data_IF_324369861694
#
_entry.id   IF_324369861694
#
_cell.length_a   1.000
_cell.length_b   1.000
_cell.length_c   1.000
_cell.angle_alpha   90.00
_cell.angle_beta   90.00
_cell.angle_gamma   90.00
#
_symmetry.space_group_name_H-M   'P 1'
#
loop_
_entity.id
_entity.type
_entity.pdbx_description
1 polymer ?
#
# COMPACT_ATOMS: atom_id res chain seq x y z
N UNK A 1 36.46 16.11 -70.71
CA UNK A 1 35.20 16.63 -70.20
C UNK A 1 35.20 15.19 -69.65
N UNK A 2 34.92 14.92 -68.09
CA UNK A 2 34.17 13.98 -67.25
C UNK A 2 34.38 14.39 -66.03
N UNK A 3 33.54 14.81 -65.02
CA UNK A 3 33.63 15.37 -63.84
C UNK A 3 33.29 14.01 -63.29
N UNK A 4 33.99 14.08 -62.37
CA UNK A 4 34.25 12.84 -61.38
C UNK A 4 33.45 13.82 -60.05
N UNK A 5 32.29 13.70 -59.52
CA UNK A 5 32.40 14.97 -57.97
C UNK A 5 31.87 13.33 -57.57
N UNK A 6 33.14 13.27 -56.52
CA UNK A 6 33.08 12.87 -54.82
C UNK A 6 31.75 12.99 -53.73
N UNK A 7 30.97 12.28 -53.72
CA UNK A 7 30.15 11.95 -52.66
C UNK A 7 30.95 11.98 -51.62
N UNK A 8 30.79 13.29 -50.59
CA UNK A 8 31.38 13.07 -49.36
C UNK A 8 30.12 12.67 -48.38
N UNK A 9 30.31 11.50 -47.39
CA UNK A 9 29.30 11.42 -46.54
C UNK A 9 29.53 12.22 -45.29
N UNK A 10 27.94 12.72 -45.18
CA UNK A 10 27.33 13.15 -43.68
C UNK A 10 27.26 12.44 -43.05
N UNK A 11 28.48 12.70 -42.11
CA UNK A 11 28.12 11.85 -40.37
C UNK A 11 26.70 12.46 -39.87
N UNK A 12 26.07 11.78 -39.95
CA UNK A 12 24.83 12.19 -38.61
C UNK A 12 25.45 11.85 -37.47
N UNK A 13 25.51 13.24 -36.43
CA UNK A 13 26.23 12.59 -35.28
C UNK A 13 24.53 12.82 -34.72
N UNK A 14 24.48 11.77 -34.26
CA UNK A 14 23.20 11.52 -33.16
C UNK A 14 23.78 11.65 -31.86
N UNK A 15 22.94 12.92 -30.92
CA UNK A 15 23.90 13.52 -29.81
C UNK A 15 22.41 12.59 -29.16
N UNK A 16 22.91 11.35 -28.69
CA UNK A 16 22.76 10.58 -26.89
C UNK A 16 22.25 11.55 -25.98
N UNK A 17 21.42 12.08 -25.92
CA UNK A 17 20.73 12.76 -24.71
C UNK A 17 20.77 11.25 -23.40
N UNK A 18 21.88 11.25 -22.57
CA UNK A 18 22.17 10.63 -21.78
C UNK A 18 20.97 11.53 -20.60
N UNK A 19 19.69 10.61 -20.59
CA UNK A 19 19.32 11.56 -18.90
C UNK A 19 19.99 11.20 -17.69
N UNK A 20 20.73 11.89 -16.92
CA UNK A 20 21.59 11.42 -15.78
C UNK A 20 20.48 11.37 -14.81
N UNK A 21 20.49 10.34 -14.06
CA UNK A 21 19.43 10.46 -13.13
C UNK A 21 20.35 11.70 -12.23
N UNK A 22 19.20 12.05 -11.73
CA UNK A 22 19.87 13.24 -10.84
C UNK A 22 19.56 12.26 -9.34
N UNK A 23 20.72 11.65 -8.83
CA UNK A 23 21.24 10.69 -7.83
C UNK A 23 20.35 11.81 -6.91
N UNK A 24 19.53 11.50 -6.33
CA UNK A 24 18.78 12.05 -4.81
C UNK A 24 19.94 11.85 -4.07
N UNK A 25 19.92 12.99 -3.16
CA UNK A 25 20.86 12.74 -1.97
C UNK A 25 20.96 11.78 -1.05
N UNK A 26 21.56 11.02 -1.46
CA UNK A 26 21.87 9.65 -0.42
C UNK A 26 21.75 9.97 1.22
N UNK A 27 21.03 9.69 1.72
CA UNK A 27 20.92 9.74 3.17
C UNK A 27 21.56 8.73 3.83
N UNK A 28 22.13 9.58 5.08
CA UNK A 28 22.91 9.01 6.32
C UNK A 28 22.26 8.23 6.83
N UNK A 29 21.97 6.77 6.68
CA UNK A 29 21.04 6.24 7.19
C UNK A 29 22.44 4.78 7.80
N UNK A 30 22.11 4.24 8.90
CA UNK A 30 22.38 3.50 9.85
C UNK A 30 22.53 2.22 9.27
N UNK A 31 20.89 1.91 8.45
CA UNK A 31 20.54 0.70 8.28
C UNK A 31 20.91 0.03 7.44
N UNK A 32 20.94 -1.22 7.13
CA UNK A 32 21.32 -1.89 6.31
C UNK A 32 20.52 -1.98 4.84
N UNK A 33 19.10 -1.49 4.87
CA UNK A 33 18.19 -1.34 4.45
C UNK A 33 16.97 -0.24 4.34
N UNK A 34 16.32 0.34 3.49
CA UNK A 34 15.80 1.85 3.55
C UNK A 34 14.91 1.48 2.32
N UNK A 35 13.16 2.50 2.85
CA UNK A 35 13.03 2.45 1.62
C UNK A 35 11.74 3.59 1.99
N UNK A 36 11.42 4.82 1.39
CA UNK A 36 10.13 5.45 1.50
C UNK A 36 9.06 5.41 0.44
N UNK A 37 7.95 5.42 0.57
CA UNK A 37 6.41 4.72 -0.65
C UNK A 37 6.00 5.87 -0.33
N UNK A 38 4.99 6.49 -1.53
CA UNK A 38 3.90 7.04 -1.39
C UNK A 38 2.52 5.87 -1.41
N UNK A 39 1.83 5.73 -0.02
CA UNK A 39 0.91 4.92 0.06
C UNK A 39 -0.31 4.82 -0.50
N UNK A 40 -0.10 6.01 -1.16
CA UNK A 40 -1.73 5.77 -2.77
C UNK A 40 -1.11 5.35 -3.68
N UNK A 41 -0.16 5.88 -4.22
CA UNK A 41 0.07 5.38 -5.54
C UNK A 41 1.12 4.18 -5.54
N UNK A 42 1.67 4.18 -4.51
CA UNK A 42 2.68 2.63 -4.02
C UNK A 42 4.17 3.45 -4.74
N UNK A 43 4.45 4.49 -5.55
CA UNK A 43 5.77 4.96 -5.99
C UNK A 43 6.38 5.00 -4.88
N UNK A 44 7.88 4.56 -5.28
CA UNK A 44 8.81 4.20 -4.52
C UNK A 44 9.95 6.10 -4.36
N UNK A 45 9.77 7.01 -3.29
CA UNK A 45 10.20 8.24 -3.44
C UNK A 45 11.83 7.82 -3.07
N UNK A 46 12.45 7.26 -2.41
CA UNK A 46 14.03 6.74 -1.64
C UNK A 46 13.72 5.10 -1.62
N UNK A 47 14.94 4.73 -2.30
CA UNK A 47 15.55 3.02 -2.24
C UNK A 47 17.03 3.19 -1.99
N UNK A 48 17.16 2.24 -0.77
CA UNK A 48 18.58 2.34 -0.67
C UNK A 48 18.52 0.74 0.12
N UNK A 49 19.49 -0.31 -0.94
CA UNK A 49 19.18 -1.82 -0.46
C UNK A 49 17.82 -3.10 -0.50
N UNK A 50 16.89 -1.97 -1.27
CA UNK A 50 15.57 -2.16 -0.84
C UNK A 50 15.48 -4.21 -1.22
N UNK A 51 15.87 -4.34 -2.28
CA UNK A 51 15.31 -5.76 -2.32
C UNK A 51 16.50 -6.73 -2.29
N UNK A 52 17.26 -6.50 -0.64
CA UNK A 52 18.44 -7.21 -1.05
C UNK A 52 16.90 -8.26 0.30
N UNK A 53 17.11 -9.56 0.68
CA UNK A 53 16.43 -10.62 1.79
C UNK A 53 17.17 -9.92 2.98
N UNK A 54 16.30 -9.99 3.88
CA UNK A 54 17.05 -9.51 4.94
C UNK A 54 16.26 -10.27 6.30
N UNK A 55 16.65 -10.84 7.39
CA UNK A 55 15.63 -10.98 8.84
C UNK A 55 15.00 -9.75 8.97
N UNK A 56 13.11 -10.26 9.09
CA UNK A 56 12.73 -8.86 9.48
C UNK A 56 12.14 -8.79 10.67
N UNK A 57 12.25 -9.84 11.77
CA UNK A 57 11.90 -10.26 13.02
C UNK A 57 10.07 -9.92 13.06
N UNK A 58 9.75 -9.51 14.00
CA UNK A 58 7.97 -9.15 14.48
C UNK A 58 7.50 -8.45 12.98
N UNK A 59 8.10 -7.73 11.94
CA UNK A 59 7.49 -7.03 11.03
C UNK A 59 6.84 -8.83 10.54
N UNK A 60 6.97 -9.76 10.49
CA UNK A 60 5.88 -10.86 10.12
C UNK A 60 4.75 -10.84 10.60
N UNK A 61 4.27 -10.30 11.45
CA UNK A 61 2.75 -10.50 12.11
C UNK A 61 2.07 -9.27 11.98
N UNK A 62 2.46 -8.52 10.97
CA UNK A 62 1.79 -7.79 9.41
C UNK A 62 1.44 -8.84 8.88
N UNK A 63 1.80 -9.97 8.65
CA UNK A 63 1.35 -11.11 7.49
C UNK A 63 -0.07 -11.42 8.31
N UNK A 64 0.49 -11.97 9.58
CA UNK A 64 -0.47 -12.53 10.78
C UNK A 64 -1.93 -11.90 10.66
N UNK A 65 -1.71 -10.56 11.03
CA UNK A 65 -2.73 -9.52 11.15
C UNK A 65 -3.26 -9.54 10.24
N UNK A 66 -2.74 -9.08 9.17
CA UNK A 66 -3.25 -9.09 7.70
C UNK A 66 -4.58 -10.47 7.59
N UNK A 67 -4.02 -11.21 7.85
CA UNK A 67 -4.56 -12.29 7.47
C UNK A 67 -5.66 -12.78 8.12
N UNK A 68 -5.98 -12.61 9.49
CA UNK A 68 -6.81 -12.43 10.30
C UNK A 68 -7.84 -11.68 10.27
N UNK A 69 -7.59 -10.36 9.86
CA UNK A 69 -8.60 -9.62 9.94
C UNK A 69 -9.30 -9.38 8.80
N UNK A 70 -8.53 -10.05 7.52
CA UNK A 70 -9.22 -10.56 5.87
C UNK A 70 -10.13 -11.33 6.63
N UNK A 71 -9.89 -12.21 7.13
CA UNK A 71 -10.50 -13.69 7.13
C UNK A 71 -12.11 -12.98 8.47
N UNK A 72 -11.93 -12.19 9.69
CA UNK A 72 -13.13 -11.47 10.14
C UNK A 72 -13.88 -10.69 9.05
N UNK A 73 -13.12 -9.66 8.08
CA UNK A 73 -14.13 -9.26 7.31
C UNK A 73 -14.70 -10.16 6.31
N UNK A 74 -14.50 -10.85 5.85
CA UNK A 74 -15.22 -12.10 5.35
C UNK A 74 -15.99 -12.72 5.58
N UNK A 75 -16.20 -12.51 7.24
CA UNK A 75 -17.13 -12.76 8.09
C UNK A 75 -17.03 -14.81 8.50
N UNK A 76 -15.58 -14.96 8.42
CA UNK A 76 -15.30 -16.64 9.06
C UNK A 76 -14.72 -16.41 10.33
N UNK A 77 -14.45 -15.55 10.66
CA UNK A 77 -13.88 -15.37 12.22
C UNK A 77 -15.06 -13.69 13.46
N UNK A 78 -15.17 -14.22 14.39
CA UNK A 78 -15.61 -12.97 14.97
C UNK A 78 -15.14 -12.14 16.18
N UNK A 79 -14.80 -11.20 16.26
CA UNK A 79 -13.84 -10.64 17.28
C UNK A 79 -14.40 -11.24 18.43
N UNK A 80 -15.70 -11.58 19.13
CA UNK A 80 -16.22 -12.54 20.28
C UNK A 80 -15.40 -13.75 20.67
N UNK A 81 -15.11 -14.61 19.40
CA UNK A 81 -14.68 -15.62 19.47
C UNK A 81 -13.52 -15.98 20.13
N UNK A 82 -14.05 -16.74 21.34
CA UNK A 82 -12.88 -17.47 22.31
C UNK A 82 -11.77 -18.13 22.13
N UNK A 83 -10.76 -18.16 21.83
CA UNK A 83 -9.55 -19.24 21.60
C UNK A 83 -9.08 -19.50 23.00
N UNK A 84 -8.85 -20.78 22.88
CA UNK A 84 -8.53 -21.49 23.67
C UNK A 84 -6.84 -22.08 23.57
N UNK A 85 -5.81 -21.05 24.24
CA UNK A 85 -4.52 -21.33 23.51
C UNK A 85 -3.76 -22.74 24.09
N UNK A 86 -3.50 -23.67 23.04
CA UNK A 86 -2.62 -24.29 23.18
C UNK A 86 -0.92 -24.76 24.38
N UNK A 87 -0.88 -25.63 24.23
CA UNK A 87 0.69 -25.99 24.94
C UNK A 87 1.55 -25.54 24.43
N UNK A 88 1.41 -25.45 22.65
CA UNK A 88 2.63 -24.79 21.45
C UNK A 88 2.70 -23.57 22.01
N UNK A 89 1.00 -22.93 21.87
CA UNK A 89 1.07 -21.03 21.99
C UNK A 89 2.09 -20.71 23.02
N UNK A 90 1.36 -21.42 24.26
CA UNK A 90 1.87 -21.31 25.76
C UNK A 90 3.70 -21.02 25.76
N UNK A 91 4.19 -21.91 24.77
CA UNK A 91 5.17 -22.53 25.02
C UNK A 91 6.35 -21.31 24.57
N UNK A 92 6.05 -20.21 23.67
CA UNK A 92 6.31 -19.44 22.95
C UNK A 92 7.23 -18.33 24.19
N UNK A 93 8.93 -18.27 23.58
CA UNK A 93 9.94 -16.82 24.27
C UNK A 93 9.38 -16.10 23.45
N UNK A 94 10.46 -14.65 23.85
CA UNK A 94 10.47 -13.57 23.54
C UNK A 94 9.30 -13.01 23.97
N UNK A 95 8.66 -11.87 23.12
CA UNK A 95 7.74 -10.95 23.27
C UNK A 95 6.43 -11.73 23.53
N UNK A 96 5.67 -11.83 24.50
CA UNK A 96 4.60 -12.41 24.93
C UNK A 96 3.33 -11.88 26.03
N UNK A 97 2.34 -12.41 26.14
CA UNK A 97 1.25 -12.18 27.34
C UNK A 97 0.96 -12.82 28.35
N UNK A 98 1.71 -14.03 27.96
CA UNK A 98 2.20 -15.08 29.29
C UNK A 98 1.22 -16.37 28.84
N UNK A 99 0.06 -16.25 27.75
CA UNK A 99 -0.65 -17.66 27.69
C UNK A 99 0.10 -18.83 28.84
N UNK A 100 -1.37 -19.24 29.32
CA UNK A 100 -1.11 -20.64 30.03
C UNK A 100 -1.66 -21.88 29.01
N UNK A 101 -1.12 -22.72 28.91
CA UNK A 101 -2.48 -23.05 28.55
C UNK A 101 -3.52 -24.16 29.10
N UNK A 102 -5.10 -23.81 28.07
CA UNK A 102 -6.43 -24.03 28.41
C UNK A 102 -6.47 -22.33 28.58
N UNK A 103 -5.45 -21.09 28.73
CA UNK A 103 -6.45 -20.05 29.04
C UNK A 103 -6.86 -19.46 27.64
N UNK A 104 -8.25 -19.04 27.49
CA UNK A 104 -9.21 -18.61 27.16
C UNK A 104 -8.88 -17.01 26.80
N UNK A 105 -9.09 -16.59 25.62
CA UNK A 105 -8.99 -15.02 25.30
C UNK A 105 -9.92 -14.54 23.92
N UNK A 106 -10.25 -13.66 24.09
CA UNK A 106 -11.21 -13.47 22.97
C UNK A 106 -10.22 -13.17 21.86
N UNK A 107 -10.64 -13.19 20.43
CA UNK A 107 -9.77 -13.38 19.51
C UNK A 107 -9.65 -11.47 19.24
N UNK A 108 -9.83 -10.37 19.93
CA UNK A 108 -10.27 -9.53 19.92
C UNK A 108 -8.80 -9.10 20.41
N UNK A 109 -8.76 -10.01 21.93
CA UNK A 109 -7.87 -9.29 22.97
C UNK A 109 -5.90 -9.86 22.52
N UNK A 110 -6.56 -11.39 21.44
CA UNK A 110 -5.11 -11.65 21.37
C UNK A 110 -4.81 -10.71 20.20
N UNK A 111 -5.62 -10.08 19.37
CA UNK A 111 -5.37 -9.06 17.78
C UNK A 111 -5.08 -7.76 18.90
N UNK A 112 -4.99 -7.05 19.66
CA UNK A 112 -4.15 -6.32 20.41
C UNK A 112 -3.05 -6.42 20.99
N UNK A 113 -2.77 -7.96 21.29
CA UNK A 113 -1.29 -8.55 21.85
C UNK A 113 -0.59 -8.83 20.76
N UNK A 114 -0.93 -8.90 20.01
CA UNK A 114 -0.23 -9.08 18.77
C UNK A 114 0.72 -7.84 18.18
N UNK A 115 -0.75 -6.87 17.79
CA UNK A 115 -0.27 -5.54 17.45
C UNK A 115 0.51 -4.64 18.24
N UNK A 116 0.05 -4.57 19.55
CA UNK A 116 0.61 -3.52 20.64
C UNK A 116 1.89 -4.39 20.90
N UNK A 117 2.07 -5.26 22.08
CA UNK A 117 2.74 -6.38 23.01
C UNK A 117 3.68 -7.03 21.80
N UNK A 118 3.38 -7.34 20.67
CA UNK A 118 4.52 -7.91 20.10
C UNK A 118 4.51 -9.52 20.57
N UNK A 119 3.23 -10.03 20.69
CA UNK A 119 3.26 -10.94 21.25
C UNK A 119 3.26 -12.09 20.31
N UNK A 120 4.36 -13.23 20.32
CA UNK A 120 4.57 -14.45 19.82
C UNK A 120 3.25 -15.71 20.62
N UNK A 121 3.14 -15.66 21.98
CA UNK A 121 1.99 -16.72 22.15
C UNK A 121 0.63 -16.92 21.40
N UNK A 122 0.36 -14.93 21.80
CA UNK A 122 -0.56 -14.78 20.84
C UNK A 122 -0.85 -15.14 19.43
N UNK A 123 0.21 -14.69 18.62
CA UNK A 123 0.34 -14.69 17.01
C UNK A 123 0.16 -16.26 16.88
N UNK A 124 0.57 -17.51 17.48
CA UNK A 124 0.12 -18.83 17.82
C UNK A 124 -1.00 -18.95 17.88
N UNK A 125 -1.33 -18.85 18.63
CA UNK A 125 -3.25 -19.24 19.12
C UNK A 125 -3.81 -18.67 18.05
N UNK A 126 -3.74 -17.57 17.58
CA UNK A 126 -4.31 -17.08 16.45
C UNK A 126 -4.05 -17.65 15.33
N UNK A 127 -2.85 -18.18 14.84
CA UNK A 127 -2.95 -19.04 13.59
C UNK A 127 -3.15 -20.48 13.97
N UNK A 128 -3.22 -20.80 14.80
CA UNK A 128 -3.85 -22.22 15.22
C UNK A 128 -5.63 -22.25 14.91
N UNK A 129 -5.62 -21.26 15.44
CA UNK A 129 -7.81 -20.85 15.75
C UNK A 129 -8.01 -20.94 14.05
N UNK A 130 -7.34 -20.19 13.32
CA UNK A 130 -7.52 -20.03 11.83
C UNK A 130 -7.81 -20.79 11.10
N UNK A 131 -6.12 -21.74 10.84
CA UNK A 131 -5.44 -22.38 9.65
C UNK A 131 -5.75 -24.05 10.79
N UNK A 132 -6.33 -24.08 12.06
CA UNK A 132 -6.16 -25.75 12.48
C UNK A 132 -4.58 -25.93 13.10
N UNK A 133 -3.49 -24.99 12.44
CA UNK A 133 -2.23 -25.57 12.91
C UNK A 133 -1.21 -24.17 12.27
N UNK A 134 0.00 -23.81 13.27
CA UNK A 134 0.71 -23.19 12.59
C UNK A 134 1.04 -23.44 11.47
N UNK A 135 1.62 -24.71 10.79
CA UNK A 135 1.97 -24.78 10.20
C UNK A 135 1.17 -25.16 8.45
N UNK A 136 -0.49 -25.19 8.84
CA UNK A 136 -1.45 -24.49 8.35
C UNK A 136 -0.83 -23.01 7.88
N UNK A 137 -1.32 -22.06 9.02
CA UNK A 137 -1.08 -21.33 8.60
C UNK A 137 0.34 -20.82 7.95
N UNK A 138 1.52 -21.09 8.51
CA UNK A 138 2.94 -20.91 7.51
C UNK A 138 2.23 -21.10 6.24
N UNK A 139 1.62 -22.01 5.60
CA UNK A 139 1.35 -22.37 4.11
C UNK A 139 0.35 -21.52 3.16
N UNK A 140 -0.51 -20.42 4.39
CA UNK A 140 -1.27 -19.43 4.29
C UNK A 140 -0.68 -18.42 4.15
N UNK A 141 0.47 -18.29 4.91
CA UNK A 141 1.16 -16.66 4.96
C UNK A 141 2.24 -16.60 3.32
N UNK A 142 2.84 -18.13 3.39
CA UNK A 142 3.27 -17.75 1.98
C UNK A 142 2.53 -17.93 0.71
N UNK A 143 1.72 -17.97 0.78
CA UNK A 143 0.33 -18.27 -0.09
C UNK A 143 -0.22 -16.68 -0.76
N UNK A 144 -0.35 -15.92 0.70
CA UNK A 144 -0.65 -14.58 0.72
C UNK A 144 0.29 -13.69 0.22
N UNK A 145 1.51 -13.53 0.60
CA UNK A 145 2.64 -13.42 0.04
C UNK A 145 2.84 -13.30 -1.77
N UNK A 146 2.56 -14.84 -1.93
CA UNK A 146 2.87 -15.00 -3.68
C UNK A 146 1.50 -13.61 -4.23
N UNK A 147 -0.19 -13.87 -3.73
CA UNK A 147 -1.08 -13.03 -4.21
C UNK A 147 -0.85 -11.65 -4.21
N UNK A 148 -0.23 -11.54 -2.93
CA UNK A 148 0.28 -10.15 -3.09
C UNK A 148 1.18 -9.42 -3.86
N UNK A 149 2.18 -10.28 -4.50
CA UNK A 149 3.33 -10.20 -4.93
C UNK A 149 4.33 -9.67 -3.79
N UNK A 150 4.74 -10.70 -3.25
CA UNK A 150 5.68 -10.53 -2.11
C UNK A 150 6.89 -11.40 -2.45
N UNK A 151 7.39 -11.21 -4.03
CA UNK A 151 8.32 -12.63 -4.09
C UNK A 151 9.50 -12.86 -3.72
N UNK A 152 9.67 -11.84 -3.03
CA UNK A 152 11.20 -12.26 -2.34
C UNK A 152 11.24 -12.33 -0.70
N UNK A 153 9.81 -12.63 -0.09
CA UNK A 153 9.78 -13.52 1.23
C UNK A 153 9.34 -14.39 1.18
N UNK A 154 9.74 -15.04 2.87
CA UNK A 154 9.38 -16.08 3.70
C UNK A 154 9.07 -16.32 4.94
N UNK A 155 8.15 -16.99 4.85
CA UNK A 155 7.39 -17.06 6.64
C UNK A 155 7.90 -18.38 6.97
N UNK A 156 8.44 -18.55 7.88
CA UNK A 156 8.64 -19.71 8.63
C UNK A 156 7.64 -20.14 9.90
N UNK A 157 6.84 -19.04 10.30
CA UNK A 157 6.39 -19.41 11.27
C UNK A 157 5.25 -18.21 11.20
N UNK A 158 4.38 -17.91 12.18
CA UNK A 158 3.59 -16.74 12.40
C UNK A 158 3.79 -15.51 13.46
N UNK A 159 5.06 -15.88 14.11
CA UNK A 159 5.32 -14.85 14.46
C UNK A 159 6.45 -13.89 14.49
N UNK A 160 7.77 -14.40 13.50
CA UNK A 160 8.47 -13.93 13.02
C UNK A 160 10.43 -14.46 14.09
N UNK A 161 9.67 -15.21 14.87
CA UNK A 161 11.04 -15.54 15.59
C UNK A 161 11.87 -16.77 15.03
N UNK A 162 12.83 -16.30 15.35
CA UNK A 162 13.87 -17.49 14.54
C UNK A 162 13.22 -19.31 15.01
N UNK A 163 13.23 -20.17 14.15
CA UNK A 163 13.63 -20.90 14.75
C UNK A 163 14.62 -21.75 14.87
N UNK A 164 14.50 -23.14 15.93
CA UNK A 164 15.80 -23.47 16.85
C UNK A 164 16.81 -24.00 15.89
N UNK A 165 16.48 -24.55 14.56
CA UNK A 165 17.44 -24.87 13.80
C UNK A 165 18.54 -23.18 13.19
N UNK A 166 17.78 -22.51 13.39
CA UNK A 166 18.34 -20.69 13.05
C UNK A 166 17.67 -20.95 11.99
N UNK A 167 16.67 -21.20 11.49
CA UNK A 167 16.05 -20.79 10.33
C UNK A 167 15.10 -19.34 10.38
N UNK A 168 15.54 -17.94 9.44
CA UNK A 168 14.64 -17.39 9.87
C UNK A 168 13.52 -16.76 8.92
N UNK A 169 12.82 -15.58 9.20
CA UNK A 169 11.97 -14.71 8.00
C UNK A 169 12.79 -14.12 7.22
N UNK A 170 12.76 -14.48 5.87
CA UNK A 170 13.13 -13.26 5.16
C UNK A 170 12.44 -12.10 4.66
N UNK A 171 12.33 -10.74 4.53
CA UNK A 171 11.27 -9.76 3.52
C UNK A 171 12.71 -8.92 2.80
N UNK A 172 12.11 -8.28 1.68
CA UNK A 172 12.92 -7.18 1.12
C UNK A 172 12.14 -5.83 2.02
N UNK A 173 13.21 -4.97 1.68
CA UNK A 173 12.25 -3.53 2.38
C UNK A 173 11.17 -2.83 0.79
N UNK A 174 11.45 -3.61 -0.13
CA UNK A 174 10.33 -3.60 -0.70
C UNK A 174 8.89 -4.32 -0.65
N UNK A 175 9.63 -5.61 -0.14
CA UNK A 175 8.36 -6.59 0.17
C UNK A 175 7.65 -5.98 1.61
N UNK A 176 8.22 -5.52 2.88
CA UNK A 176 7.67 -5.07 4.15
C UNK A 176 6.75 -3.79 3.81
N UNK A 177 7.10 -2.99 2.48
CA UNK A 177 6.63 -1.41 2.07
C UNK A 177 5.44 -1.87 1.31
N UNK A 178 4.93 -3.12 0.72
CA UNK A 178 3.88 -3.67 -0.31
C UNK A 178 2.94 -4.25 1.05
N UNK A 179 3.85 -5.15 2.07
CA UNK A 179 2.85 -4.96 2.64
C UNK A 179 2.48 -3.98 3.39
N UNK A 180 2.67 -3.81 4.07
CA UNK A 180 2.19 -2.15 5.02
C UNK A 180 1.40 -1.64 4.17
N UNK A 181 1.42 -0.85 2.63
CA UNK A 181 0.78 -0.61 1.94
C UNK A 181 -0.55 -1.60 1.54
N UNK A 182 -0.61 -2.88 1.54
CA UNK A 182 -1.68 -3.73 1.72
C UNK A 182 -2.34 -3.99 3.05
N UNK A 183 -1.93 -4.01 4.09
CA UNK A 183 -2.94 -3.83 5.31
C UNK A 183 -3.34 -2.69 6.13
N UNK A 184 -2.80 -1.53 5.53
CA UNK A 184 -3.80 -0.16 5.26
C UNK A 184 -4.62 -0.27 4.56
N UNK A 185 -5.26 -1.09 3.83
CA UNK A 185 -6.37 -1.39 3.33
C UNK A 185 -7.26 -1.66 3.86
N UNK A 186 -6.83 -2.78 5.02
CA UNK A 186 -7.48 -4.28 5.55
C UNK A 186 -8.35 -3.47 6.68
N UNK A 187 -9.91 -3.69 6.42
CA UNK A 187 -10.87 -3.07 7.49
C UNK A 187 -10.02 -3.40 8.67
N UNK A 188 -10.48 -2.68 10.08
CA UNK A 188 -9.64 -2.65 10.65
C UNK A 188 -8.12 -2.36 11.44
N UNK A 189 -7.33 -2.81 10.31
CA UNK A 189 -6.21 -3.01 10.75
C UNK A 189 -5.51 -1.29 11.83
N UNK A 190 -5.79 -0.57 10.99
CA UNK A 190 -5.65 0.65 11.87
C UNK A 190 -6.02 0.91 13.29
N UNK A 191 -7.46 0.33 13.63
CA UNK A 191 -7.93 0.50 15.40
C UNK A 191 -6.69 -0.66 16.21
N UNK A 192 -5.73 -1.39 15.29
CA UNK A 192 -5.05 -2.24 16.54
C UNK A 192 -3.11 -1.81 16.26
N UNK A 193 -3.02 -1.45 14.72
CA UNK A 193 -1.94 -0.81 15.30
C UNK A 193 -1.62 0.63 15.06
N UNK A 194 -2.65 1.67 15.53
CA UNK A 194 -2.14 2.72 15.93
C UNK A 194 -2.55 2.79 17.45
N UNK A 195 -3.11 1.59 18.14
CA UNK A 195 -2.90 1.53 19.82
C UNK A 195 -1.68 2.09 20.14
N UNK A 196 -1.30 3.40 20.74
CA UNK A 196 -0.29 2.79 21.93
C UNK A 196 -0.07 2.06 22.90
N UNK A 197 -1.40 2.09 23.77
CA UNK A 197 -1.47 1.40 24.88
C UNK A 197 -2.65 0.45 25.00
N UNK A 198 -2.54 -0.80 25.01
CA UNK A 198 -3.65 -1.47 25.90
C UNK A 198 -4.13 -2.13 26.91
N UNK A 199 -4.90 -2.51 27.96
CA UNK A 199 -4.88 -3.44 29.02
C UNK A 199 -6.05 -3.94 28.66
N UNK A 200 -5.29 -5.73 29.18
CA UNK A 200 -5.74 -6.72 28.54
C UNK A 200 -6.71 -7.05 29.89
N UNK A 201 -7.69 -7.94 29.97
CA UNK A 201 -7.74 -9.06 31.40
C UNK A 201 -8.26 -8.67 31.76
N UNK A 202 -9.05 -7.74 31.49
CA UNK A 202 -9.68 -6.11 32.90
C UNK A 202 -11.00 -6.94 34.30
N UNK A 203 -11.18 -8.31 33.84
CA UNK A 203 -11.96 -8.69 34.60
C UNK A 203 -11.55 -9.25 35.17
N UNK A 204 -9.93 -9.57 35.70
CA UNK A 204 -8.97 -10.27 36.27
C UNK A 204 -8.51 -9.32 37.17
N UNK A 205 -7.91 -10.11 38.26
CA UNK A 205 -7.16 -9.81 39.28
C UNK A 205 -5.57 -9.55 38.47
N UNK A 206 -5.19 -10.27 37.24
CA UNK A 206 -3.88 -10.03 36.35
C UNK A 206 -4.69 -8.91 35.23
N UNK A 207 -4.10 -7.73 35.35
CA UNK A 207 -3.94 -6.42 34.67
C UNK A 207 -2.64 -6.13 33.85
N UNK A 208 -2.58 -6.81 32.62
CA UNK A 208 -1.58 -6.26 31.92
C UNK A 208 -2.13 -5.42 31.23
N UNK A 209 -0.86 -4.50 30.94
CA UNK A 209 -0.91 -3.02 30.37
C UNK A 209 0.11 -3.41 29.04
N UNK A 210 -0.22 -3.50 28.02
CA UNK A 210 0.67 -3.79 26.86
C UNK A 210 0.75 -2.33 26.36
N UNK A 211 2.42 -1.62 25.99
CA UNK A 211 2.80 -1.10 25.45
C UNK A 211 3.07 -1.06 23.99
N UNK A 212 3.27 -0.27 22.75
CA UNK A 212 3.42 -0.49 21.74
C UNK A 212 4.70 -0.15 21.73
N UNK A 213 5.50 -1.18 20.90
CA UNK A 213 6.79 -0.87 20.46
C UNK A 213 7.01 0.31 19.85
N UNK A 214 6.21 0.74 18.77
CA UNK A 214 6.70 2.11 18.02
C UNK A 214 6.45 3.19 19.18
N UNK A 215 7.60 3.79 19.50
CA UNK A 215 7.34 4.66 20.15
C UNK A 215 7.16 6.33 19.05
N UNK A 216 7.04 6.25 18.22
CA UNK A 216 6.99 7.20 17.12
C UNK A 216 5.38 7.47 16.90
N UNK A 217 4.25 6.56 17.33
CA UNK A 217 3.46 6.96 17.54
C UNK A 217 2.92 8.19 18.57
N UNK A 218 3.57 8.50 19.68
CA UNK A 218 3.59 9.64 20.24
C UNK A 218 5.07 10.45 19.98
N UNK A 219 5.86 10.43 19.56
CA UNK A 219 7.11 10.78 19.28
C UNK A 219 7.26 11.73 18.00
N UNK A 220 6.39 11.20 17.36
CA UNK A 220 6.76 11.61 15.57
C UNK A 220 5.38 12.44 14.72
N UNK A 221 5.20 13.44 14.72
CA UNK A 221 3.81 14.11 14.39
C UNK A 221 3.15 13.75 13.22
N UNK A 222 2.17 12.84 12.78
CA UNK A 222 1.49 11.96 11.64
C UNK A 222 1.85 10.73 12.07
N UNK A 223 2.55 9.77 12.12
CA UNK A 223 2.58 8.23 13.08
C UNK A 223 1.27 7.52 13.24
N UNK A 224 0.84 7.13 12.04
CA UNK A 224 -0.50 6.17 13.08
C UNK A 224 -0.23 4.47 12.76
N UNK A 225 1.37 4.00 12.48
CA UNK A 225 1.93 2.84 12.83
C UNK A 225 2.78 2.78 11.96
N UNK A 226 3.09 0.84 11.85
CA UNK A 226 2.82 0.03 11.81
C UNK A 226 2.95 -1.27 12.84
N UNK A 227 4.58 -1.86 12.33
CA UNK A 227 5.32 -2.38 13.34
C UNK A 227 6.57 -2.37 13.45
N UNK A 228 7.04 -3.16 14.65
CA UNK A 228 8.21 -2.96 14.91
C UNK A 228 9.31 -4.56 14.86
N UNK A 229 10.25 -4.82 14.49
CA UNK A 229 10.94 -5.91 15.12
C UNK A 229 12.47 -6.15 15.54
N UNK A 230 12.46 -6.55 16.12
CA UNK A 230 14.24 -7.24 16.37
C UNK A 230 14.12 -8.52 16.92
N UNK A 231 15.15 -9.03 16.33
CA UNK A 231 16.28 -10.39 16.76
C UNK A 231 17.76 -9.57 16.71
N UNK A 232 18.73 -10.80 17.52
CA UNK A 232 19.91 -10.55 17.46
C UNK A 232 20.54 -10.36 15.99
N UNK A 233 20.12 -11.30 14.76
CA UNK A 233 20.15 -11.33 13.34
C UNK A 233 19.63 -10.51 12.40
N UNK A 234 18.61 -10.09 12.74
CA UNK A 234 17.69 -9.17 12.04
C UNK A 234 18.11 -7.46 12.23
N UNK A 235 19.07 -7.24 13.53
CA UNK A 235 18.80 -5.82 13.83
C UNK A 235 17.65 -5.36 14.44
N UNK A 236 17.29 -4.22 14.28
CA UNK A 236 16.36 -3.36 14.58
C UNK A 236 15.61 -2.75 13.58
N UNK A 237 14.10 -3.17 13.36
CA UNK A 237 13.74 -3.33 11.87
C UNK A 237 12.08 -2.49 12.22
N UNK A 238 11.85 -1.47 11.44
CA UNK A 238 10.56 -0.93 11.79
C UNK A 238 9.93 -0.41 10.22
N UNK A 239 8.66 -0.65 10.21
CA UNK A 239 7.57 0.18 9.09
C UNK A 239 6.93 0.55 9.45
N UNK A 240 6.73 1.77 9.59
CA UNK A 240 5.63 2.78 10.00
C UNK A 240 4.89 3.63 9.02
N UNK A 241 4.06 3.77 9.14
CA UNK A 241 3.08 5.24 8.23
C UNK A 241 2.99 6.78 8.66
N UNK A 242 2.74 7.10 7.92
CA UNK A 242 2.69 9.03 8.95
C UNK A 242 1.82 9.77 7.70
N UNK A 243 1.06 10.56 8.35
CA UNK A 243 -0.14 10.92 7.40
C UNK A 243 0.27 12.89 7.59
N UNK A 244 0.60 13.55 6.66
CA UNK A 244 0.41 14.93 7.14
C UNK A 244 0.31 15.70 5.80
N UNK A 245 -0.99 16.53 5.92
CA UNK A 245 -1.83 17.47 4.74
C UNK A 245 -2.12 16.31 3.28
N UNK A 246 -2.51 15.39 4.15
CA UNK A 246 -3.26 14.60 3.11
C UNK A 246 -2.39 13.67 2.20
N UNK A 247 -0.71 13.68 2.40
CA UNK A 247 0.12 12.97 2.20
C UNK A 247 0.55 11.53 3.02
N UNK A 248 0.29 10.50 2.69
CA UNK A 248 0.94 9.02 3.21
C UNK A 248 1.68 8.83 3.14
N UNK A 249 2.78 8.60 3.77
CA UNK A 249 4.24 7.85 3.66
C UNK A 249 4.16 6.55 4.39
N UNK A 250 4.79 5.86 3.60
CA UNK A 250 5.44 4.57 4.57
C UNK A 250 6.49 4.43 4.09
N UNK A 251 7.83 4.43 5.62
CA UNK A 251 8.85 4.28 5.96
C UNK A 251 8.86 2.85 6.15
N UNK A 252 10.28 2.23 5.42
CA UNK A 252 10.92 1.10 5.84
C UNK A 252 12.25 0.97 6.63
N UNK A 253 12.56 0.97 7.68
CA UNK A 253 14.08 0.73 7.75
C UNK A 253 14.43 -0.76 8.66
N UNK A 254 15.07 -0.97 8.22
CA UNK A 254 15.76 -2.72 7.96
C UNK A 254 17.44 -3.03 8.99
N UNK A 255 17.80 -3.37 9.57
CA UNK A 255 19.10 -3.97 10.34
C UNK A 255 19.64 -2.71 10.33
N UNK A 256 18.82 -1.87 11.49
CA UNK A 256 19.62 -0.75 12.23
C UNK A 256 20.20 -1.56 13.25
N UNK A 257 21.46 -0.65 13.71
CA UNK A 257 22.41 -1.43 14.82
C UNK A 257 22.49 -1.10 16.73
N UNK A 258 20.88 -0.37 16.35
CA UNK A 258 20.59 0.19 17.76
C UNK A 258 19.47 0.63 17.76
N UNK A 259 17.99 0.72 18.79
CA UNK A 259 16.50 1.55 18.61
C UNK A 259 16.60 2.67 18.36
N UNK A 260 17.72 3.41 18.59
CA UNK A 260 17.79 5.06 18.70
C UNK A 260 18.23 5.33 17.21
N UNK A 261 19.09 4.58 16.60
CA UNK A 261 19.49 4.46 14.86
C UNK A 261 18.43 4.27 14.16
N UNK A 262 17.39 3.37 14.30
CA UNK A 262 16.49 2.72 13.88
C UNK A 262 15.33 3.97 14.10
N UNK A 263 15.19 4.36 14.93
CA UNK A 263 14.07 5.66 15.53
C UNK A 263 14.50 7.22 14.88
N UNK A 264 16.42 7.51 14.50
CA UNK A 264 16.63 8.02 13.77
C UNK A 264 16.84 8.29 12.10
N UNK A 265 17.06 7.26 11.55
CA UNK A 265 16.70 6.84 10.47
C UNK A 265 15.22 7.18 9.79
N UNK A 266 14.64 6.49 10.24
CA UNK A 266 13.15 6.52 9.93
C UNK A 266 12.34 8.05 10.06
N UNK A 267 12.85 8.59 10.91
CA UNK A 267 12.35 10.05 11.42
C UNK A 267 13.41 11.23 9.95
N UNK A 268 14.76 10.41 9.70
CA UNK A 268 15.11 11.39 8.61
C UNK A 268 14.57 11.00 7.49
N UNK A 269 14.38 10.00 7.45
CA UNK A 269 13.85 9.32 5.82
C UNK A 269 12.31 9.64 5.79
N UNK A 270 11.44 9.80 6.79
CA UNK A 270 9.89 10.76 6.37
C UNK A 270 10.33 12.11 6.55
N UNK A 271 11.03 12.67 7.15
CA UNK A 271 11.01 14.35 7.16
C UNK A 271 11.79 14.38 5.66
N UNK A 272 12.72 14.18 5.33
CA UNK A 272 13.19 13.76 4.20
C UNK A 272 11.61 13.74 3.27
N UNK A 273 10.96 12.85 3.27
CA UNK A 273 9.87 12.67 2.50
C UNK A 273 8.86 13.85 2.41
N UNK A 274 8.34 14.31 3.31
CA UNK A 274 7.48 15.11 3.87
C UNK A 274 8.15 16.86 3.60
N UNK A 275 9.42 16.72 3.32
CA UNK A 275 10.29 18.28 2.97
C UNK A 275 9.80 18.38 1.46
N UNK A 276 10.44 16.89 0.68
CA UNK A 276 10.21 17.19 -0.95
C UNK A 276 8.96 16.85 -1.59
N UNK A 277 8.03 16.43 -0.90
CA UNK A 277 7.06 15.93 -1.88
C UNK A 277 5.86 16.17 -0.69
N UNK A 278 4.29 16.34 -1.52
CA UNK A 278 3.26 16.97 -0.86
C UNK A 278 2.29 16.71 -1.90
N UNK A 279 0.92 16.54 -1.24
CA UNK A 279 -0.53 16.31 -2.04
C UNK A 279 -0.70 17.14 -2.91
N UNK A 280 -0.77 17.29 -4.09
CA UNK A 280 -1.16 18.01 -5.02
C UNK A 280 -2.84 17.85 -5.71
N UNK A 281 -3.45 18.20 -5.61
CA UNK A 281 -4.80 18.72 -6.24
C UNK A 281 -4.33 18.56 -8.14
N UNK A 282 -4.41 18.01 -9.01
CA UNK A 282 -4.42 17.71 -9.84
C UNK A 282 -5.55 18.23 -10.34
N UNK A 283 -6.58 17.74 -10.14
CA UNK A 283 -8.10 18.31 -10.88
C UNK A 283 -9.21 18.37 -9.31
N UNK A 284 -10.07 19.32 -9.69
CA UNK A 284 -11.17 19.63 -8.97
C UNK A 284 -12.24 18.43 -9.11
N UNK A 285 -13.36 17.74 -7.91
CA UNK A 285 -14.96 17.76 -8.53
C UNK A 285 -15.24 18.24 -9.34
N UNK A 286 -15.85 17.52 -10.22
CA UNK A 286 -16.46 18.27 -11.29
C UNK A 286 -15.92 18.78 -12.24
N UNK A 287 -14.70 18.88 -12.55
CA UNK A 287 -14.11 19.85 -13.50
C UNK A 287 -14.39 18.50 -14.75
N UNK A 288 -14.81 19.44 -16.07
CA UNK A 288 -15.25 18.92 -17.25
C UNK A 288 -13.97 18.25 -18.04
N UNK A 289 -13.83 17.44 -18.22
CA UNK A 289 -12.70 16.82 -19.15
C UNK A 289 -12.99 16.33 -20.73
N UNK A 290 -14.48 16.77 -21.44
CA UNK A 290 -15.05 16.45 -22.14
C UNK A 290 -16.45 16.02 -22.46
N UNK A 291 -16.52 15.86 -23.36
CA UNK A 291 -17.89 14.52 -23.74
C UNK A 291 -17.97 13.91 -24.31
N UNK A 292 -19.09 12.92 -23.92
CA UNK A 292 -19.37 11.67 -24.60
C UNK A 292 -20.23 11.41 -25.36
N UNK A 293 -20.02 10.97 -26.63
CA UNK A 293 -20.69 11.00 -27.65
C UNK A 293 -21.69 9.54 -27.35
N UNK A 294 -23.13 9.05 -26.78
CA UNK A 294 -23.48 8.10 -26.71
C UNK A 294 -25.39 7.96 -27.91
N UNK A 295 -24.69 7.82 -28.60
CA UNK A 295 -25.64 7.01 -30.18
C UNK A 295 -26.70 7.04 -29.90
N UNK A 296 -26.93 6.04 -28.82
CA UNK A 296 -28.27 5.18 -28.14
C UNK A 296 -28.88 6.10 -27.44
N UNK A 297 -28.41 7.12 -26.90
CA UNK A 297 -28.68 7.81 -25.68
C UNK A 297 -29.79 9.32 -25.69
N UNK A 298 -30.04 9.23 -24.66
CA UNK A 298 -31.13 10.57 -24.59
C UNK A 298 -30.66 11.18 -23.11
N UNK A 299 -29.43 12.45 -23.65
CA UNK A 299 -29.38 13.10 -24.25
C UNK A 299 -28.30 12.19 -25.54
N UNK A 300 -28.18 12.80 -26.34
CA UNK A 300 -26.95 11.95 -27.42
C UNK A 300 -25.54 12.33 -26.67
N UNK A 301 -24.95 12.98 -25.98
CA UNK A 301 -24.00 13.39 -25.39
C UNK A 301 -24.33 13.85 -24.04
N UNK A 302 -23.09 13.48 -23.23
CA UNK A 302 -22.84 13.91 -22.32
C UNK A 302 -21.57 14.24 -21.04
N UNK A 303 -21.57 15.12 -20.64
CA UNK A 303 -20.30 15.34 -20.33
C UNK A 303 -19.79 14.73 -19.46
N UNK A 304 -18.25 14.80 -19.57
CA UNK A 304 -17.39 13.35 -18.97
C UNK A 304 -16.68 14.40 -18.00
N UNK A 305 -16.58 14.15 -16.80
CA UNK A 305 -16.28 14.99 -15.48
C UNK A 305 -15.57 14.03 -14.16
N UNK A 306 -15.10 14.89 -13.50
CA UNK A 306 -14.41 14.44 -12.31
C UNK A 306 -14.96 13.73 -11.32
N UNK A 307 -15.57 13.02 -10.62
CA UNK A 307 -16.16 12.27 -9.71
C UNK A 307 -15.58 12.54 -8.22
N UNK A 308 -14.49 12.84 -8.10
CA UNK A 308 -14.01 13.07 -6.93
C UNK A 308 -12.13 13.86 -6.90
N UNK A 309 -12.12 14.31 -6.16
CA UNK A 309 -11.10 15.44 -6.28
C UNK A 309 -9.54 14.52 -6.09
N UNK A 310 -9.19 14.49 -7.74
CA UNK A 310 -8.12 13.97 -8.22
C UNK A 310 -6.47 14.57 -7.34
N UNK A 311 -6.00 13.72 -6.50
CA UNK A 311 -4.68 14.49 -5.95
C UNK A 311 -3.74 13.27 -6.40
N UNK A 312 -2.76 13.72 -6.21
CA UNK A 312 -1.04 12.93 -6.32
C UNK A 312 0.00 13.62 -5.74
N UNK A 313 0.61 12.50 -5.49
CA UNK A 313 1.97 13.05 -4.70
C UNK A 313 3.00 13.60 -5.65
N UNK A 314 3.34 15.09 -5.38
CA UNK A 314 4.52 15.99 -6.29
C UNK A 314 6.11 16.15 -5.23
N UNK A 315 6.75 16.15 -6.07
CA UNK A 315 7.98 16.90 -5.77
C UNK A 315 7.59 18.16 -5.97
N UNK A 316 7.74 19.20 -4.62
CA UNK A 316 7.84 20.61 -4.89
C UNK A 316 8.21 21.41 -5.35
N UNK A 317 7.44 22.27 -6.51
CA UNK A 317 7.99 22.85 -7.39
C UNK A 317 8.00 22.23 -8.81
N UNK A 318 7.51 20.96 -9.21
CA UNK A 318 7.96 20.52 -10.19
C UNK A 318 5.88 20.18 -11.09
N UNK A 319 4.87 20.87 -9.76
CA UNK A 319 3.48 20.92 -10.22
C UNK A 319 3.35 21.41 -11.70
N UNK A 320 4.23 22.18 -11.93
CA UNK A 320 4.03 22.57 -13.65
C UNK A 320 4.22 21.48 -14.03
N UNK A 321 4.94 21.10 -14.06
CA UNK A 321 5.61 20.01 -14.93
C UNK A 321 4.48 18.71 -15.08
N UNK A 322 3.62 19.01 -13.93
CA UNK A 322 2.63 17.53 -14.58
C UNK A 322 1.52 17.94 -15.74
N UNK A 323 1.37 16.62 -16.55
CA UNK A 323 0.75 16.19 -17.65
C UNK A 323 -0.51 14.91 -17.55
N UNK A 324 -1.60 15.53 -17.51
CA UNK A 324 -2.93 14.82 -17.18
C UNK A 324 -3.63 14.88 -18.48
N UNK A 325 -3.85 12.82 -18.81
CA UNK A 325 -4.36 12.54 -19.98
C UNK A 325 -5.82 12.05 -19.61
N UNK A 326 -6.90 12.07 -20.47
CA UNK A 326 -7.97 11.53 -20.01
C UNK A 326 -8.27 10.35 -21.21
N UNK A 327 -8.18 9.53 -21.10
CA UNK A 327 -8.89 8.35 -21.78
C UNK A 327 -10.29 7.48 -21.35
N UNK A 328 -11.16 7.38 -22.44
CA UNK A 328 -12.54 6.98 -22.01
C UNK A 328 -12.70 5.31 -22.78
N UNK A 329 -13.46 4.59 -22.00
CA UNK A 329 -13.51 3.28 -22.42
C UNK A 329 -14.21 2.91 -23.38
N UNK A 330 -13.68 1.93 -24.51
CA UNK A 330 -14.00 1.40 -25.77
C UNK A 330 -15.73 1.50 -25.33
N UNK A 331 -16.33 1.79 -26.60
CA UNK A 331 -17.96 1.08 -26.26
C UNK A 331 -19.24 1.73 -25.30
N UNK A 332 -18.98 2.84 -24.84
CA UNK A 332 -20.07 3.38 -24.23
C UNK A 332 -22.02 3.45 -24.94
N UNK A 333 -22.60 3.06 -24.06
CA UNK A 333 -23.97 2.94 -24.36
C UNK A 333 -24.66 2.90 -23.55
N UNK A 334 -26.17 3.84 -23.80
CA UNK A 334 -27.24 3.58 -22.88
C UNK A 334 -27.96 2.30 -22.01
N UNK A 335 -28.39 2.47 -21.30
CA UNK A 335 -28.81 3.28 -20.05
C UNK A 335 -27.16 3.50 -19.14
N UNK A 336 -26.65 4.83 -18.95
CA UNK A 336 -25.96 5.26 -18.04
C UNK A 336 -26.69 5.58 -16.74
N UNK A 337 -26.43 5.50 -15.61
CA UNK A 337 -26.58 6.13 -14.05
C UNK A 337 -25.72 7.44 -14.29
N UNK A 338 -26.42 8.54 -13.79
CA UNK A 338 -24.97 9.40 -13.09
C UNK A 338 -24.23 8.89 -11.94
N UNK A 339 -22.72 9.60 -12.36
CA UNK A 339 -22.02 8.80 -11.97
C UNK A 339 -21.20 7.29 -12.44
N UNK A 340 -21.80 7.12 -13.36
CA UNK A 340 -21.32 5.69 -13.93
C UNK A 340 -19.66 6.25 -14.63
N UNK A 341 -18.71 5.07 -14.21
CA UNK A 341 -17.47 5.52 -14.90
C UNK A 341 -17.74 4.89 -16.04
N UNK A 342 -16.91 6.06 -17.03
CA UNK A 342 -16.89 5.92 -18.45
C UNK A 342 -15.45 6.18 -19.07
N UNK A 343 -14.24 6.09 -17.91
CA UNK A 343 -13.11 6.44 -18.75
C UNK A 343 -12.32 6.70 -17.38
N UNK A 344 -10.89 7.23 -17.37
CA UNK A 344 -9.85 7.71 -16.47
C UNK A 344 -8.65 8.61 -17.13
N UNK A 345 -8.65 9.57 -16.18
CA UNK A 345 -7.90 10.70 -15.57
C UNK A 345 -6.57 10.02 -15.30
N UNK A 346 -5.38 10.20 -16.14
CA UNK A 346 -4.09 9.92 -15.39
C UNK A 346 -3.04 11.01 -15.66
N UNK A 347 -2.48 11.40 -14.50
CA UNK A 347 -1.55 12.29 -14.03
C UNK A 347 0.01 11.44 -14.08
N UNK A 348 0.74 12.25 -14.87
CA UNK A 348 1.70 11.84 -15.38
C UNK A 348 3.03 13.03 -15.08
N UNK A 349 4.37 12.67 -14.89
CA UNK A 349 5.69 13.80 -14.81
C UNK A 349 7.22 12.55 -15.43
N UNK A 350 7.43 13.37 -16.58
CA UNK A 350 8.35 12.77 -16.55
C UNK A 350 8.16 11.67 -17.61
N UNK A 351 6.75 11.04 -18.08
CA UNK A 351 6.08 9.80 -18.59
C UNK A 351 5.92 8.96 -17.15
N UNK A 352 6.64 8.94 -15.82
CA UNK A 352 6.06 8.44 -15.26
C UNK A 352 4.32 8.53 -14.56
N UNK A 353 3.68 7.38 -14.52
CA UNK A 353 2.43 7.39 -13.80
C UNK A 353 2.59 7.73 -12.32
N UNK A 354 1.66 8.88 -12.16
CA UNK A 354 1.60 9.64 -10.70
C UNK A 354 0.37 9.09 -9.90
N UNK A 355 -0.64 8.73 -10.80
CA UNK A 355 -1.63 8.35 -10.01
C UNK A 355 -2.86 8.18 -11.50
N UNK A 356 -3.97 8.09 -10.82
CA UNK A 356 -5.20 8.21 -12.25
C UNK A 356 -6.64 7.96 -10.90
N UNK A 357 -7.63 8.71 -11.83
CA UNK A 357 -8.71 8.64 -11.36
C UNK A 357 -10.00 8.23 -12.15
N UNK A 358 -11.21 7.87 -11.83
CA UNK A 358 -12.29 7.53 -12.56
C UNK A 358 -12.99 8.93 -13.09
N UNK A 359 -13.37 8.66 -14.40
CA UNK A 359 -13.77 9.99 -15.19
C UNK A 359 -15.30 9.23 -14.95
N UNK A 360 -16.30 10.25 -15.05
CA UNK A 360 -17.75 9.78 -14.48
C UNK A 360 -18.94 10.70 -15.41
N UNK A 361 -20.08 10.20 -16.24
CA UNK A 361 -20.78 10.87 -16.51
C UNK A 361 -21.33 11.67 -15.33
N UNK A 362 -21.67 12.93 -15.55
CA UNK A 362 -22.04 14.44 -14.79
C UNK A 362 -23.70 13.76 -14.35
N UNK A 363 -24.65 13.32 -15.37
CA UNK A 363 -25.76 13.13 -15.29
C UNK A 363 -26.54 11.79 -15.62
N UNK A 364 -27.76 11.40 -15.53
CA UNK A 364 -27.87 10.01 -16.24
C UNK A 364 -28.09 10.01 -17.87
N UNK A 365 -28.10 9.24 -18.48
CA UNK A 365 -28.28 9.24 -19.95
C UNK A 365 -29.10 7.75 -20.33
N UNK A 366 -30.37 8.47 -20.17
CA UNK A 366 -31.75 7.02 -20.51
C UNK A 366 -31.30 6.95 -22.23
N UNK A 367 -32.30 5.52 -22.57
CA UNK A 367 -31.86 5.21 -24.26
C UNK A 367 -33.05 6.47 -24.51
N UNK A 368 -32.43 6.47 -26.02
CA UNK A 368 -33.17 6.96 -26.98
C UNK A 368 -34.15 6.10 -27.14
N UNK A 369 -35.29 6.88 -27.68
CA UNK A 369 -36.97 6.39 -28.05
C UNK A 369 -36.58 5.69 -29.66
N UNK A 370 -37.22 4.98 -30.34
CA UNK A 370 -37.21 4.65 -31.32
C UNK A 370 -37.16 5.44 -32.55
N UNK A 371 -37.85 6.68 -32.46
CA UNK A 371 -37.78 8.26 -33.40
C UNK A 371 -36.77 8.99 -33.80
N UNK A 372 -36.07 9.27 -32.62
CA UNK A 372 -34.84 9.82 -32.09
C UNK A 372 -33.94 8.67 -33.40
N UNK A 373 -33.76 7.31 -32.51
CA UNK A 373 -32.77 6.60 -33.48
C UNK A 373 -32.88 6.72 -35.03
N UNK A 374 -34.00 6.85 -35.56
CA UNK A 374 -34.18 6.46 -37.02
C UNK A 374 -33.74 7.97 -37.52
N UNK A 375 -34.16 9.28 -37.07
CA UNK A 375 -34.34 10.61 -37.90
C UNK A 375 -32.17 9.96 -37.42
N UNK A 376 -31.63 9.75 -36.24
CA UNK A 376 -30.38 9.97 -36.26
C UNK A 376 -29.84 9.12 -37.89
N UNK A 377 -30.02 8.10 -37.99
CA UNK A 377 -29.82 6.97 -38.92
C UNK A 377 -29.98 7.65 -40.10
N UNK A 378 -31.18 8.32 -40.31
CA UNK A 378 -31.24 8.98 -41.87
C UNK A 378 -30.08 10.45 -41.71
N UNK A 379 -30.07 10.99 -41.12
CA UNK A 379 -28.91 12.19 -40.83
C UNK A 379 -27.51 11.79 -41.16
N UNK A 380 -27.51 10.64 -40.34
CA UNK A 380 -25.57 10.15 -40.65
C UNK A 380 -25.73 9.70 -42.15
N UNK A 381 -27.00 8.92 -42.32
CA UNK A 381 -26.65 8.69 -43.96
C UNK A 381 -26.62 9.61 -45.13
N UNK A 382 -27.46 10.54 -44.83
CA UNK A 382 -27.33 11.70 -45.69
C UNK A 382 -26.14 12.84 -45.56
N UNK A 383 -25.49 13.05 -44.24
CA UNK A 383 -23.98 13.06 -44.25
C UNK A 383 -23.12 12.63 -44.75
N UNK A 384 -23.04 10.97 -45.24
CA UNK A 384 -22.36 10.26 -45.92
C UNK A 384 -22.55 10.25 -47.31
N UNK A 385 -23.67 10.49 -47.89
CA UNK A 385 -23.58 10.49 -49.43
C UNK A 385 -23.79 12.29 -50.16
N UNK A 386 -23.34 13.13 -49.08
CA UNK A 386 -22.93 14.27 -49.99
C UNK A 386 -21.60 14.91 -49.15
#
# INVERSE_FOLDING_TARGET
MKDKRMLLPILSLVFAFAVIPTAAAALDLDAAAALLMDARSGRILYAENIDTPLPVASLTKMMTLTIALEAIDRGEFQLTDVITASPHAASKRGSRIWLEAGEQMTLNELLYAIAVGSANDAAVAVAEYIAGSEDSFVALMNQRARELGLENSYFANSSGLPLEDGTEHSMTARDVANLARHALTVPRMMEYVSTYEYTMRRDTTRIPVLWNNNKLLRRYSGVDGIKTGFTTKAGYCIAVSAVRDGLRLIGVVLGSPSEAAREQDVRTLLDWGFRRYYNYTAAEKGTVLGELQIWNGNPSSVEVVLGEPFAVTVERGREGELELESELFAEIRAPLAAQAIVGTLTAKLDGEILGSAPLVVGEAVERAGFAALVGRTLKSMAEAAF
#
